data_IF_170014353410
#
_entry.id   IF_170014353410
#
_cell.length_a   1.000
_cell.length_b   1.000
_cell.length_c   1.000
_cell.angle_alpha   90.00
_cell.angle_beta   90.00
_cell.angle_gamma   90.00
#
_symmetry.space_group_name_H-M   'P 1'
#
loop_
_entity.id
_entity.type
_entity.pdbx_description
1 polymer ?
#
# COMPACT_ATOMS: atom_id res chain seq x y z
N UNK A 1 -16.75 19.47 1.87
CA UNK A 1 -14.91 20.21 2.45
C UNK A 1 -14.52 19.41 3.23
N UNK A 2 -15.60 19.19 4.20
CA UNK A 2 -14.85 18.56 5.42
C UNK A 2 -14.21 16.67 5.39
N UNK A 3 -14.69 16.21 4.29
CA UNK A 3 -13.90 14.70 4.26
C UNK A 3 -12.52 14.95 3.87
N UNK A 4 -12.34 16.13 3.02
CA UNK A 4 -10.62 16.09 2.23
C UNK A 4 -9.92 16.56 3.35
N UNK A 5 -10.76 17.62 4.65
CA UNK A 5 -9.61 18.13 5.84
C UNK A 5 -9.80 16.79 6.85
N UNK A 6 -10.39 16.23 6.86
CA UNK A 6 -10.45 14.71 7.95
C UNK A 6 -9.57 13.70 7.22
N UNK A 7 -9.43 13.57 5.79
CA UNK A 7 -8.66 12.41 5.37
C UNK A 7 -6.89 13.02 5.44
N UNK A 8 -6.85 13.83 5.24
CA UNK A 8 -5.39 14.86 5.53
C UNK A 8 -5.11 15.11 6.64
N UNK A 9 -6.02 14.96 8.19
CA UNK A 9 -6.05 15.33 9.33
C UNK A 9 -5.16 13.54 10.06
N UNK A 10 -6.06 12.67 9.65
CA UNK A 10 -5.97 11.62 10.00
C UNK A 10 -4.46 11.00 9.45
N UNK A 11 -4.33 11.08 8.15
CA UNK A 11 -3.17 10.49 7.50
C UNK A 11 -1.69 11.31 8.04
N UNK A 12 -1.71 12.83 8.86
CA UNK A 12 -0.66 13.53 9.06
C UNK A 12 -0.45 12.90 10.49
N UNK A 13 -1.88 12.61 11.54
CA UNK A 13 -1.84 11.84 12.95
C UNK A 13 -0.80 10.57 12.71
N UNK A 14 -1.16 9.42 11.58
CA UNK A 14 -0.51 8.00 11.73
C UNK A 14 0.75 8.69 11.33
N UNK A 15 1.20 9.40 10.29
CA UNK A 15 2.78 9.88 10.21
C UNK A 15 3.52 10.35 11.40
N UNK A 16 2.78 10.91 11.97
CA UNK A 16 3.82 11.33 13.45
C UNK A 16 3.59 10.49 14.43
N UNK A 17 2.69 9.57 14.86
CA UNK A 17 2.36 8.10 15.32
C UNK A 17 3.79 7.25 15.22
N UNK A 18 4.41 6.91 13.42
CA UNK A 18 5.05 5.72 13.05
C UNK A 18 6.37 6.97 13.35
N UNK A 19 6.38 8.28 13.26
CA UNK A 19 7.46 9.04 13.68
C UNK A 19 8.13 8.57 15.30
N UNK A 20 6.93 8.92 15.89
CA UNK A 20 7.04 8.78 17.45
C UNK A 20 7.37 6.98 17.97
N UNK A 21 6.88 6.60 17.09
CA UNK A 21 6.88 4.98 17.54
C UNK A 21 8.51 4.47 17.07
N UNK A 22 8.94 5.38 16.13
CA UNK A 22 10.16 4.89 15.34
C UNK A 22 11.16 5.27 16.40
N UNK A 23 10.66 6.42 16.58
CA UNK A 23 12.18 7.30 18.07
C UNK A 23 11.46 6.23 19.25
N UNK A 24 10.59 5.60 19.57
CA UNK A 24 10.58 4.91 20.76
C UNK A 24 11.31 3.16 20.31
N UNK A 25 11.53 3.19 19.23
CA UNK A 25 12.59 2.17 18.83
C UNK A 25 13.96 2.36 18.91
N UNK A 26 14.41 3.49 18.53
CA UNK A 26 15.15 3.83 18.69
C UNK A 26 15.91 4.36 20.27
N UNK A 27 15.09 4.53 21.43
CA UNK A 27 15.21 4.33 22.73
C UNK A 27 15.32 3.18 23.28
N UNK A 28 14.44 2.42 22.49
CA UNK A 28 14.26 1.06 23.33
C UNK A 28 14.91 0.04 23.31
N UNK A 29 14.99 -0.31 21.74
CA UNK A 29 15.70 -1.40 21.26
C UNK A 29 16.89 -1.10 20.71
N UNK A 30 17.43 0.03 20.47
CA UNK A 30 18.70 0.56 19.51
C UNK A 30 18.54 1.39 18.79
N UNK A 31 19.24 2.21 18.86
CA UNK A 31 19.33 3.74 17.63
C UNK A 31 19.87 3.58 16.52
N UNK A 32 20.41 2.13 16.04
CA UNK A 32 21.06 1.45 14.37
C UNK A 32 19.08 1.27 13.76
N UNK A 33 18.83 0.14 14.64
CA UNK A 33 16.96 -0.19 14.24
C UNK A 33 16.31 0.93 14.26
N UNK A 34 16.20 1.87 14.78
CA UNK A 34 15.55 2.76 14.42
C UNK A 34 15.36 3.80 13.73
N UNK A 35 16.96 4.15 13.44
CA UNK A 35 17.35 4.85 12.44
C UNK A 35 17.21 4.31 11.19
N UNK A 36 17.34 2.56 10.77
CA UNK A 36 16.98 2.38 9.35
C UNK A 36 15.53 2.10 9.31
N UNK A 37 14.40 1.65 10.39
CA UNK A 37 13.76 1.64 10.16
C UNK A 37 12.49 3.10 9.70
N UNK A 38 13.49 4.51 9.98
CA UNK A 38 13.31 5.76 10.01
C UNK A 38 13.41 5.87 8.70
N UNK A 39 14.49 5.71 8.30
CA UNK A 39 14.59 5.73 6.96
C UNK A 39 14.44 4.77 5.67
N UNK A 40 14.00 3.53 6.26
CA UNK A 40 12.79 3.19 5.23
C UNK A 40 11.38 3.95 5.04
N UNK A 41 11.25 4.33 6.43
CA UNK A 41 9.57 4.71 6.19
C UNK A 41 9.55 6.14 5.25
N UNK A 42 11.02 6.93 5.24
CA UNK A 42 11.26 8.00 5.01
C UNK A 42 11.36 7.53 3.19
N UNK A 43 11.89 6.96 2.50
CA UNK A 43 12.87 6.62 1.34
C UNK A 43 10.89 6.25 0.56
N UNK A 44 10.39 5.11 1.16
CA UNK A 44 9.23 4.80 0.71
C UNK A 44 8.24 5.78 0.83
N UNK A 45 7.97 6.46 1.56
CA UNK A 45 7.15 7.91 1.72
C UNK A 45 7.52 8.79 0.45
N UNK A 46 8.93 9.24 0.25
CA UNK A 46 9.31 9.93 -0.59
C UNK A 46 9.45 9.51 -1.93
N UNK A 47 9.66 7.78 -2.28
CA UNK A 47 9.46 7.53 -3.34
C UNK A 47 7.75 7.76 -3.68
N UNK A 48 6.86 7.86 -2.86
CA UNK A 48 5.17 7.70 -2.94
C UNK A 48 4.63 9.49 -3.64
N UNK A 49 5.39 10.22 -2.46
CA UNK A 49 5.38 11.86 -2.80
C UNK A 49 5.85 12.21 -3.81
N UNK A 50 7.31 11.93 -4.56
CA UNK A 50 7.96 12.16 -5.60
C UNK A 50 7.06 12.03 -6.85
N UNK A 51 6.54 10.89 -6.84
CA UNK A 51 5.38 10.74 -7.91
C UNK A 51 4.59 12.16 -8.15
N UNK A 52 4.72 12.37 -9.62
CA UNK A 52 3.83 13.28 -9.70
C UNK A 52 2.22 13.08 -9.68
N UNK A 53 2.07 11.54 -9.63
CA UNK A 53 0.41 11.08 -10.20
C UNK A 53 -0.55 11.81 -8.66
N UNK A 54 0.65 11.07 -7.18
CA UNK A 54 -0.10 11.03 -6.25
C UNK A 54 -0.54 12.53 -5.96
N UNK A 55 0.64 13.76 -6.32
CA UNK A 55 0.25 15.00 -5.39
C UNK A 55 -1.22 15.50 -5.98
N UNK A 56 -1.97 14.86 -7.48
CA UNK A 56 -3.12 15.13 -7.75
C UNK A 56 -4.08 14.50 -7.39
N UNK A 57 -4.21 12.95 -7.21
CA UNK A 57 -5.16 11.99 -6.45
C UNK A 57 -6.15 12.58 -5.55
N UNK A 58 -6.94 12.00 -5.11
CA UNK A 58 -8.04 12.49 -4.08
C UNK A 58 -7.74 11.47 -3.51
N UNK A 59 -7.01 10.27 -3.42
CA UNK A 59 -6.94 8.76 -2.84
C UNK A 59 -5.60 9.00 -2.03
N UNK A 60 -4.83 10.48 -2.48
CA UNK A 60 -3.63 9.89 -1.91
C UNK A 60 -3.87 9.71 -0.50
N UNK A 61 -4.55 10.55 0.29
CA UNK A 61 -4.41 10.22 1.71
C UNK A 61 -4.90 9.48 2.41
N UNK A 62 -5.50 8.20 1.61
CA UNK A 62 -6.09 7.13 2.02
C UNK A 62 -5.02 6.13 1.93
N UNK A 63 -4.18 5.95 0.76
CA UNK A 63 -2.95 5.39 0.64
C UNK A 63 -1.76 5.83 1.57
N UNK A 64 -1.42 7.25 1.70
CA UNK A 64 -0.44 7.58 2.42
C UNK A 64 -1.02 7.11 4.20
N UNK A 65 -2.33 7.17 4.43
CA UNK A 65 -2.71 6.52 5.61
C UNK A 65 -2.31 4.95 6.17
N UNK A 66 -2.91 4.12 4.61
CA UNK A 66 -2.66 2.70 4.66
C UNK A 66 -1.38 2.53 4.70
N UNK A 67 -0.50 3.34 4.46
CA UNK A 67 1.25 3.12 4.57
C UNK A 67 1.76 3.01 6.24
N UNK A 68 1.55 4.40 6.43
CA UNK A 68 1.70 4.61 7.52
C UNK A 68 0.99 3.65 8.91
N UNK A 69 0.03 3.04 8.76
CA UNK A 69 -0.73 2.34 9.66
C UNK A 69 0.42 1.11 9.16
N UNK A 70 0.43 0.37 8.01
CA UNK A 70 1.64 -0.93 7.59
C UNK A 70 2.53 -0.44 8.38
N UNK A 71 3.39 0.59 8.47
CA UNK A 71 5.00 0.68 9.46
C UNK A 71 4.55 0.98 11.01
N UNK A 72 3.66 1.87 10.82
CA UNK A 72 3.13 1.96 12.69
C UNK A 72 3.02 0.30 13.28
N UNK A 73 2.53 -0.53 12.61
CA UNK A 73 2.08 -2.31 12.91
C UNK A 73 3.81 -3.09 12.68
N UNK A 74 4.62 -2.70 11.65
CA UNK A 74 5.93 -3.09 11.76
C UNK A 74 6.77 -2.66 13.04
N UNK A 75 6.34 -1.32 13.00
CA UNK A 75 6.96 -1.36 14.79
C UNK A 75 6.55 -1.69 15.60
N UNK A 76 5.20 -1.76 16.16
CA UNK A 76 4.71 -2.03 17.36
C UNK A 76 5.18 -3.57 17.30
N UNK A 77 5.09 -4.35 16.35
CA UNK A 77 5.36 -5.63 16.23
C UNK A 77 6.56 -6.01 16.59
N UNK A 78 7.93 -5.24 15.98
CA UNK A 78 9.49 -5.35 16.16
C UNK A 78 9.47 -4.92 17.85
N UNK A 79 8.92 -3.86 18.33
CA UNK A 79 8.90 -3.39 19.42
C UNK A 79 8.04 -4.49 20.72
N UNK A 80 7.81 -5.05 20.32
CA UNK A 80 6.91 -6.37 21.25
C UNK A 80 7.28 -7.83 20.60
N UNK A 81 7.98 -7.91 20.02
CA UNK A 81 8.98 -9.00 19.97
C UNK A 81 7.74 -10.25 19.12
N UNK A 82 6.85 -9.75 18.24
CA UNK A 82 5.71 -10.24 17.60
C UNK A 82 5.98 -11.10 16.36
N UNK A 83 7.00 -10.60 15.95
CA UNK A 83 7.57 -11.70 14.55
C UNK A 83 7.96 -12.96 15.09
N UNK A 84 8.69 -13.10 16.18
CA UNK A 84 8.75 -14.65 17.27
C UNK A 84 7.79 -15.33 17.31
N UNK A 85 6.14 -14.90 17.37
CA UNK A 85 5.04 -15.32 17.74
C UNK A 85 4.11 -15.25 17.07
N UNK A 86 4.02 -16.67 16.61
CA UNK A 86 2.80 -16.50 15.02
C UNK A 86 2.92 -15.97 13.84
N UNK A 87 1.54 -15.72 12.71
CA UNK A 87 1.87 -15.92 11.52
C UNK A 87 1.48 -14.15 11.60
N UNK A 88 2.06 -13.25 11.94
CA UNK A 88 1.71 -11.83 12.12
C UNK A 88 2.92 -11.49 10.87
N UNK A 89 3.69 -12.02 10.83
CA UNK A 89 5.07 -11.63 9.19
C UNK A 89 4.31 -11.62 8.34
N UNK A 90 3.71 -12.86 8.06
CA UNK A 90 2.71 -13.67 7.15
C UNK A 90 1.69 -12.31 6.78
N UNK A 91 0.69 -12.31 7.68
CA UNK A 91 -0.41 -10.88 7.54
C UNK A 91 -0.01 -9.93 7.14
N UNK A 92 1.16 -9.26 8.12
CA UNK A 92 1.94 -7.88 7.38
C UNK A 92 1.95 -7.90 6.05
N UNK A 93 2.69 -9.55 5.50
CA UNK A 93 3.08 -9.25 3.95
C UNK A 93 2.02 -9.74 2.92
N UNK A 94 1.41 -9.87 3.84
CA UNK A 94 -0.45 -10.04 2.76
C UNK A 94 -0.82 -8.76 3.07
N UNK A 95 -1.16 -8.06 3.69
CA UNK A 95 -1.80 -6.45 3.88
C UNK A 95 -1.04 -5.74 2.80
N UNK A 96 0.69 -5.93 3.29
CA UNK A 96 1.39 -5.04 2.15
C UNK A 96 1.27 -5.00 0.80
N UNK A 97 1.19 -6.56 0.50
CA UNK A 97 0.86 -6.49 -0.76
C UNK A 97 -0.04 -6.55 -1.16
N UNK A 98 -1.39 -6.15 -0.74
CA UNK A 98 -2.56 -5.84 -0.93
C UNK A 98 -2.77 -4.32 -0.64
N UNK A 99 -1.93 -3.40 -0.40
CA UNK A 99 -1.98 -2.25 -0.27
C UNK A 99 -1.10 -1.53 -1.82
N UNK A 100 -0.34 -2.07 -1.72
CA UNK A 100 0.99 -1.94 -2.77
C UNK A 100 0.39 -2.30 -4.01
N UNK A 101 -0.78 -3.22 -3.96
CA UNK A 101 -1.28 -3.28 -5.47
C UNK A 101 -2.30 -2.06 -6.00
N UNK A 102 -3.12 -1.82 -4.83
CA UNK A 102 -4.09 -0.75 -4.61
C UNK A 102 -3.09 0.48 -5.42
N UNK A 103 -2.28 1.07 -4.43
CA UNK A 103 -1.02 1.80 -5.21
C UNK A 103 -0.71 1.71 -6.36
N UNK A 104 -0.21 1.01 -6.79
CA UNK A 104 -0.20 1.04 -8.22
C UNK A 104 -1.41 1.18 -9.24
N UNK A 105 -2.17 0.37 -9.06
CA UNK A 105 -3.86 0.56 -9.75
C UNK A 105 -4.07 1.72 -9.75
N UNK A 106 -4.04 2.36 -9.07
CA UNK A 106 -4.57 4.19 -8.65
C UNK A 106 -3.22 4.88 -9.82
N UNK A 107 -2.13 4.60 -10.02
CA UNK A 107 -1.02 4.86 -10.58
C UNK A 107 -1.53 5.04 -11.76
N UNK A 108 -1.73 3.66 -12.21
CA UNK A 108 -1.89 3.01 -13.70
C UNK A 108 -3.34 3.61 -14.14
N UNK A 109 -4.13 3.80 -13.42
CA UNK A 109 -5.56 4.14 -14.05
C UNK A 109 -5.57 6.01 -13.64
N UNK A 110 -4.57 6.36 -13.84
CA UNK A 110 -4.05 7.64 -13.97
C UNK A 110 -3.69 8.39 -15.04
N UNK A 111 -2.82 7.28 -15.90
CA UNK A 111 -2.46 7.70 -16.95
C UNK A 111 -3.19 7.67 -17.96
N UNK A 112 -3.00 8.91 -18.86
CA UNK A 112 -3.28 9.05 -19.89
C UNK A 112 -3.90 7.79 -21.08
N UNK A 113 -2.75 6.86 -21.01
CA UNK A 113 -3.31 5.74 -22.17
C UNK A 113 -4.30 5.26 -20.87
N UNK A 114 -5.37 4.23 -22.19
CA UNK A 114 -6.12 3.47 -21.72
C UNK A 114 -5.60 1.96 -21.66
N UNK A 115 -5.32 2.16 -20.27
CA UNK A 115 -4.75 0.47 -20.37
C UNK A 115 -6.26 -0.46 -19.82
N UNK A 116 -5.93 -1.82 -20.26
CA UNK A 116 -7.02 -2.75 -20.29
C UNK A 116 -7.37 -3.48 -18.48
N UNK A 117 -8.28 -3.03 -17.92
CA UNK A 117 -7.99 -3.75 -16.74
C UNK A 117 -7.62 -4.98 -16.07
N UNK A 118 -7.14 -6.38 -17.41
CA UNK A 118 -6.52 -6.89 -16.96
C UNK A 118 -4.80 -6.41 -17.22
N UNK A 119 -4.28 -6.01 -18.18
CA UNK A 119 -3.03 -5.15 -18.05
C UNK A 119 -2.76 -4.41 -16.48
N UNK A 120 -3.88 -3.25 -16.41
CA UNK A 120 -3.55 -2.92 -14.85
C UNK A 120 -3.17 -3.86 -13.67
N UNK A 121 -4.01 -5.31 -14.09
CA UNK A 121 -4.03 -5.76 -12.70
C UNK A 121 -2.68 -6.81 -13.04
N UNK A 122 -2.31 -6.95 -14.04
CA UNK A 122 -0.94 -7.85 -14.08
C UNK A 122 0.10 -6.71 -14.00
N UNK A 123 0.11 -5.95 -14.11
CA UNK A 123 0.82 -4.39 -13.64
C UNK A 123 1.41 -4.60 -12.34
N UNK A 124 0.03 -4.55 -11.20
CA UNK A 124 -0.23 -4.23 -10.19
C UNK A 124 0.57 -5.61 -9.81
N UNK A 125 0.21 -6.79 -10.28
CA UNK A 125 0.55 -8.04 -9.17
C UNK A 125 2.28 -7.93 -9.04
N UNK A 126 2.62 -7.75 -10.92
CA UNK A 126 4.11 -7.64 -11.51
C UNK A 126 4.99 -6.49 -10.13
N UNK A 127 4.63 -5.27 -9.93
CA UNK A 127 4.97 -4.43 -9.20
C UNK A 127 5.03 -4.49 -7.92
N UNK A 128 4.25 -5.05 -7.65
CA UNK A 128 4.06 -5.86 -6.10
C UNK A 128 5.19 -6.32 -5.92
N UNK A 129 5.35 -7.72 -6.79
CA UNK A 129 6.29 -8.93 -6.48
C UNK A 129 7.43 -8.14 -6.64
N UNK A 130 7.93 -7.28 -7.53
CA UNK A 130 9.00 -6.58 -7.31
C UNK A 130 9.41 -5.74 -6.18
N UNK A 131 8.30 -4.96 -5.82
CA UNK A 131 8.89 -3.91 -4.31
C UNK A 131 8.81 -5.09 -3.18
N UNK A 132 7.96 -6.44 -3.16
CA UNK A 132 8.39 -7.49 -2.33
C UNK A 132 9.51 -7.74 -2.59
N UNK A 133 10.13 -8.04 -3.56
CA UNK A 133 11.74 -8.89 -3.55
C UNK A 133 12.81 -7.39 -3.29
N UNK A 134 12.39 -6.36 -3.06
CA UNK A 134 12.98 -5.38 -3.40
C UNK A 134 13.31 -5.35 -1.11
N UNK A 135 11.91 -5.32 -0.59
CA UNK A 135 11.96 -5.51 0.89
C UNK A 135 12.60 -6.74 1.20
N UNK A 136 12.64 -7.99 0.59
CA UNK A 136 13.54 -9.23 0.92
C UNK A 136 14.85 -9.27 0.98
N UNK A 137 15.31 -8.15 -0.48
CA UNK A 137 16.80 -7.92 -0.47
C UNK A 137 16.98 -6.83 0.79
N UNK A 138 16.31 -5.95 1.10
CA UNK A 138 16.40 -4.89 1.87
C UNK A 138 16.60 -5.62 3.21
N UNK A 139 15.97 -7.02 3.70
CA UNK A 139 16.33 -7.75 4.98
C UNK A 139 17.47 -8.58 4.70
N UNK A 140 17.78 -8.98 3.65
CA UNK A 140 18.94 -9.95 3.49
C UNK A 140 20.16 -8.80 3.63
N UNK A 141 20.58 -8.05 3.37
CA UNK A 141 21.11 -6.87 3.38
C UNK A 141 21.44 -6.25 4.25
N UNK A 142 20.41 -6.22 5.69
CA UNK A 142 20.44 -6.04 6.81
C UNK A 142 21.08 -7.12 7.95
N UNK A 143 20.35 -8.45 7.48
CA UNK A 143 21.08 -9.74 8.21
C UNK A 143 22.69 -9.81 8.42
N UNK A 144 23.14 -9.55 6.59
CA UNK A 144 24.57 -9.40 6.15
C UNK A 144 25.07 -8.48 6.78
N UNK A 145 24.68 -6.77 6.63
CA UNK A 145 24.86 -5.79 7.61
C UNK A 145 25.49 -5.84 9.09
N UNK A 146 24.93 -6.99 10.01
CA UNK A 146 24.30 -6.93 11.44
C UNK A 146 25.03 -8.48 11.82
N UNK A 147 25.24 -9.55 10.84
CA UNK A 147 25.70 -10.68 11.17
C UNK A 147 26.71 -10.47 12.60
N UNK A 148 27.68 -9.77 12.91
CA UNK A 148 28.34 -9.74 14.45
C UNK A 148 27.53 -8.87 15.14
N UNK A 149 27.00 -8.47 15.24
CA UNK A 149 25.85 -7.75 16.02
C UNK A 149 24.76 -8.36 17.16
N UNK A 150 24.58 -8.11 18.08
CA UNK A 150 23.28 -9.00 18.79
C UNK A 150 22.15 -8.67 18.42
N UNK A 151 22.14 -8.70 17.16
CA UNK A 151 20.67 -7.70 16.55
C UNK A 151 19.50 -8.77 15.94
N UNK A 152 18.60 -8.75 16.03
CA UNK A 152 17.48 -9.28 15.89
C UNK A 152 17.73 -9.80 14.31
N UNK A 153 17.72 -10.68 13.81
CA UNK A 153 17.56 -10.97 12.37
C UNK A 153 16.38 -10.32 11.62
N UNK A 154 16.36 -10.01 10.63
CA UNK A 154 14.94 -9.53 9.64
C UNK A 154 14.22 -10.84 9.05
N UNK A 155 15.27 -11.85 8.41
CA UNK A 155 14.61 -12.77 7.87
C UNK A 155 15.37 -14.62 8.91
N UNK A 156 14.50 -15.45 9.26
CA UNK A 156 14.55 -16.22 9.63
C UNK A 156 15.49 -17.38 8.78
N UNK A 157 15.07 -17.12 6.94
CA UNK A 157 16.21 -17.91 6.22
C UNK A 157 14.90 -17.86 5.11
N UNK A 158 15.56 -18.42 4.38
CA UNK A 158 15.47 -18.63 2.57
C UNK A 158 13.42 -19.21 2.67
N UNK A 159 13.06 -20.00 3.36
CA UNK A 159 11.49 -20.66 3.51
C UNK A 159 10.94 -19.18 3.98
N UNK A 160 11.49 -18.28 4.65
CA UNK A 160 10.88 -17.30 5.36
C UNK A 160 10.22 -16.89 4.15
N UNK A 161 11.39 -15.74 3.40
CA UNK A 161 11.43 -15.03 2.36
C UNK A 161 10.68 -15.52 1.49
N UNK A 162 10.61 -16.53 0.82
CA UNK A 162 10.01 -17.24 -0.21
C UNK A 162 8.41 -17.42 1.05
N UNK A 163 8.10 -17.87 1.34
CA UNK A 163 6.39 -17.45 2.60
C UNK A 163 6.44 -16.04 2.13
N UNK A 164 7.17 -15.05 2.58
CA UNK A 164 6.59 -13.25 2.61
C UNK A 164 6.69 -12.83 1.08
N UNK A 165 6.81 -13.61 -0.09
CA UNK A 165 6.82 -13.10 -1.36
C UNK A 165 5.60 -13.90 -1.78
N UNK A 166 5.30 -15.27 -0.82
CA UNK A 166 4.18 -15.99 -1.63
C UNK A 166 2.81 -15.14 -0.71
N UNK A 167 3.42 -14.69 0.72
CA UNK A 167 2.32 -13.77 1.14
C UNK A 167 1.84 -12.31 0.44
N UNK A 168 2.78 -11.29 0.13
CA UNK A 168 3.16 -10.47 -0.62
C UNK A 168 2.27 -10.62 -2.15
N UNK A 169 2.59 -11.86 -2.76
CA UNK A 169 2.00 -12.08 -4.03
C UNK A 169 0.86 -12.06 -3.97
N UNK A 170 0.00 -13.30 -2.89
CA UNK A 170 -1.46 -13.54 -2.10
C UNK A 170 -2.45 -12.07 -2.14
N UNK A 171 -1.96 -11.36 -1.46
CA UNK A 171 -2.39 -10.01 -0.93
C UNK A 171 -2.26 -8.98 -2.38
N UNK A 172 -1.74 -9.07 -2.93
CA UNK A 172 -2.31 -8.73 -4.79
C UNK A 172 -3.17 -9.02 -5.06
N UNK A 173 -2.95 -10.91 -5.35
CA UNK A 173 -4.31 -11.43 -5.96
C UNK A 173 -5.47 -11.00 -5.42
N UNK A 174 -5.43 -11.25 -3.96
CA UNK A 174 -6.96 -10.80 -3.77
C UNK A 174 -7.09 -9.56 -3.38
N UNK A 175 -6.46 -8.32 -3.86
CA UNK A 175 -6.85 -7.08 -4.04
C UNK A 175 -7.34 -7.09 -5.98
N UNK A 176 -6.59 -7.60 -7.22
CA UNK A 176 -6.79 -7.64 -8.20
C UNK A 176 -8.14 -8.39 -8.14
N UNK A 177 -8.89 -9.49 -7.62
CA UNK A 177 -9.29 -10.26 -7.52
C UNK A 177 -10.88 -9.00 -6.89
N UNK A 178 -10.92 -8.71 -5.96
CA UNK A 178 -11.36 -7.43 -5.75
C UNK A 178 -11.79 -6.72 -6.50
N UNK A 179 -11.09 -6.00 -7.35
CA UNK A 179 -11.63 -5.23 -8.80
C UNK A 179 -12.27 -5.57 -9.61
N UNK A 180 -11.68 -6.72 -9.98
CA UNK A 180 -12.72 -7.49 -11.23
C UNK A 180 -13.86 -8.13 -10.81
N UNK A 181 -13.85 -8.27 -9.47
CA UNK A 181 -15.44 -8.22 -9.17
C UNK A 181 -16.01 -7.40 -9.35
N UNK A 182 -15.86 -5.87 -8.66
CA UNK A 182 -16.01 -4.84 -8.85
C UNK A 182 -16.49 -4.29 -10.26
N UNK A 183 -15.78 -4.26 -11.15
CA UNK A 183 -15.92 -4.29 -12.87
C UNK A 183 -17.25 -5.25 -13.32
N UNK A 184 -17.26 -5.99 -12.64
CA UNK A 184 -18.24 -6.87 -13.25
C UNK A 184 -19.28 -6.90 -12.84
N UNK A 185 -19.51 -6.56 -11.25
CA UNK A 185 -20.84 -6.49 -10.92
C UNK A 185 -21.35 -4.38 -11.56
N UNK A 186 -20.71 -4.16 -11.80
CA UNK A 186 -20.84 -2.69 -12.44
C UNK A 186 -21.83 -2.89 -13.87
N UNK A 187 -20.95 -3.83 -14.46
CA UNK A 187 -21.25 -4.19 -16.15
C UNK A 187 -22.61 -4.74 -15.83
N UNK A 188 -22.69 -5.49 -14.74
CA UNK A 188 -24.11 -6.29 -15.08
C UNK A 188 -25.16 -5.19 -14.13
N UNK A 189 -25.21 -4.37 -13.52
CA UNK A 189 -25.91 -3.13 -13.27
C UNK A 189 -26.50 -2.54 -14.45
N UNK A 190 -25.42 -2.14 -14.93
CA UNK A 190 -25.48 -1.29 -16.27
C UNK A 190 -26.42 -1.60 -17.40
N UNK A 191 -25.85 -2.94 -18.00
CA UNK A 191 -27.50 -4.14 -18.61
C UNK A 191 -28.25 -4.20 -18.21
N UNK A 192 -28.52 -4.54 -16.55
CA UNK A 192 -30.31 -3.89 -16.24
C UNK A 192 -30.76 -3.23 -15.97
N UNK A 193 -29.82 -1.99 -15.82
CA UNK A 193 -30.53 -0.41 -15.63
C UNK A 193 -29.95 -0.18 -17.12
N UNK A 194 -30.68 0.52 -18.27
CA UNK A 194 -30.00 1.02 -19.47
C UNK A 194 -30.25 2.24 -18.73
N UNK A 195 -28.73 3.48 -18.89
CA UNK A 195 -28.87 4.39 -18.65
C UNK A 195 -30.97 5.34 -19.23
N UNK A 196 -31.45 5.65 -18.19
CA UNK A 196 -32.95 6.45 -18.61
C UNK A 196 -32.20 7.25 -19.38
N UNK A 197 -32.47 7.47 -20.68
CA UNK A 197 -32.53 8.29 -21.66
C UNK A 197 -32.58 9.43 -21.39
N UNK A 198 -31.21 10.26 -21.07
CA UNK A 198 -30.98 11.92 -20.76
C UNK A 198 -32.44 12.58 -21.63
N UNK A 199 -33.71 12.78 -20.28
CA UNK A 199 -34.72 13.73 -20.69
C UNK A 199 -34.22 14.55 -22.03
N UNK A 200 -34.79 14.47 -23.24
CA UNK A 200 -35.03 15.27 -24.38
C UNK A 200 -35.45 16.56 -23.45
N UNK A 201 -34.37 17.71 -23.55
CA UNK A 201 -34.55 19.11 -23.44
C UNK A 201 -35.33 19.46 -24.70
N UNK A 202 -36.54 19.26 -24.34
CA UNK A 202 -37.41 20.04 -25.44
C UNK A 202 -37.33 21.21 -25.62
N UNK A 203 -36.81 21.65 -26.81
CA UNK A 203 -37.04 22.81 -27.15
C UNK A 203 -38.52 23.18 -27.36
N UNK A 204 -38.87 23.82 -26.51
CA UNK A 204 -39.87 24.72 -26.53
C UNK A 204 -39.26 25.83 -26.88
N UNK A 205 -39.32 25.69 -28.82
CA UNK A 205 -39.41 27.04 -29.56
C UNK A 205 -40.92 27.27 -28.79
N UNK A 206 -41.32 28.52 -28.04
CA UNK A 206 -42.53 29.34 -27.82
C UNK A 206 -41.64 30.67 -28.96
N UNK A 207 -42.09 30.76 -30.46
CA UNK A 207 -42.37 31.65 -31.41
C UNK A 207 -43.96 32.01 -30.88
N UNK A 208 -43.80 33.59 -29.95
CA UNK A 208 -45.02 34.29 -30.34
C UNK A 208 -44.20 35.52 -30.73
#
# INVERSE_FOLDING_TARGET
>A
MNNKIHAKTSSQCLKILSIIGALYICIVLNWLVGIVTVGLIMVTTLIIFATPVFKKSPQKYLIDSAISLLYLLHIIAMAKGLYEHGNIDLLLHTYGGFLCFFAIWIIATQQKKKLSIKTICLIGILGTLCIGALWEGFEWMWDTAMEYSNMPKAQKGTIDTITDMLANGGGAVLAAVSIQIKHIYKKVINIHIPPQSKKLSIDQKIVV
#
